data_IF_545731326100
#
_entry.id   IF_545731326100
#
_cell.length_a   1.000
_cell.length_b   1.000
_cell.length_c   1.000
_cell.angle_alpha   90.00
_cell.angle_beta   90.00
_cell.angle_gamma   90.00
#
_symmetry.space_group_name_H-M   'P 1'
#
loop_
_entity.id
_entity.type
_entity.pdbx_description
1 polymer ?
#
# COMPACT_ATOMS: atom_id res chain seq x y z
N UNK A 1 6.25 -15.74 20.52
CA UNK A 1 5.73 -15.58 19.02
C UNK A 1 7.51 -15.86 18.20
N UNK A 2 7.85 -16.75 17.01
CA UNK A 2 8.74 -16.18 16.18
C UNK A 2 9.08 -15.05 15.32
N UNK A 3 9.67 -13.95 15.36
CA UNK A 3 9.41 -12.92 14.53
C UNK A 3 9.69 -13.57 13.09
N UNK A 4 9.11 -13.08 12.27
CA UNK A 4 9.93 -13.70 10.72
C UNK A 4 10.29 -12.21 9.68
N UNK A 5 9.98 -10.76 10.67
CA UNK A 5 10.42 -9.97 10.30
C UNK A 5 11.95 -9.85 11.13
N UNK A 6 13.01 -8.61 10.51
CA UNK A 6 14.17 -8.63 11.34
C UNK A 6 14.15 -7.14 11.89
N UNK A 7 15.46 -7.32 12.70
CA UNK A 7 15.63 -5.34 13.95
C UNK A 7 16.44 -4.55 12.15
N UNK A 8 17.02 -5.27 11.71
CA UNK A 8 17.24 -4.35 10.42
C UNK A 8 15.91 -4.00 9.52
N UNK A 9 15.01 -4.52 9.43
CA UNK A 9 13.23 -3.83 8.66
C UNK A 9 13.19 -2.75 9.35
N UNK A 10 12.85 -2.97 10.27
CA UNK A 10 12.46 -2.17 11.57
C UNK A 10 13.14 -0.97 11.29
N UNK A 11 14.14 -0.68 11.88
CA UNK A 11 15.77 0.37 11.71
C UNK A 11 15.65 0.97 10.28
N UNK A 12 15.91 0.38 9.01
CA UNK A 12 15.27 0.33 7.89
C UNK A 12 13.62 1.23 7.56
N UNK A 13 12.83 0.81 7.65
CA UNK A 13 11.90 1.53 7.97
C UNK A 13 11.70 2.89 8.80
N UNK A 14 12.25 3.15 9.58
CA UNK A 14 11.92 4.16 10.55
C UNK A 14 13.25 5.26 10.01
N UNK A 15 14.46 4.66 9.22
CA UNK A 15 15.09 6.20 8.68
C UNK A 15 14.86 6.21 7.50
N UNK A 16 14.19 5.07 6.23
CA UNK A 16 14.09 5.07 4.99
C UNK A 16 12.44 5.71 5.01
N UNK A 17 11.59 5.20 5.81
CA UNK A 17 9.97 5.85 6.16
C UNK A 17 9.75 4.33 4.91
N UNK A 18 10.45 3.19 4.42
CA UNK A 18 9.90 2.13 3.43
C UNK A 18 10.61 1.15 3.62
N UNK A 19 10.39 -0.39 3.42
CA UNK A 19 11.16 -1.11 3.92
C UNK A 19 10.46 -2.52 2.87
N UNK A 20 10.82 -3.11 2.07
CA UNK A 20 10.16 -4.47 1.17
C UNK A 20 10.59 -5.85 1.86
N UNK A 21 9.63 -6.43 2.47
CA UNK A 21 9.94 -7.55 3.55
C UNK A 21 9.02 -8.68 2.80
N UNK A 22 9.82 -10.11 2.86
CA UNK A 22 9.63 -11.45 2.21
C UNK A 22 9.48 -12.20 3.48
N UNK A 23 8.53 -13.36 3.07
CA UNK A 23 8.36 -14.44 3.88
C UNK A 23 7.58 -14.48 4.94
N UNK A 24 7.09 -13.57 5.48
CA UNK A 24 5.96 -13.35 6.39
C UNK A 24 4.89 -14.05 6.27
N UNK A 25 4.07 -14.21 5.32
CA UNK A 25 3.32 -15.04 5.41
C UNK A 25 3.49 -16.88 5.16
N UNK A 26 2.85 -17.57 5.19
CA UNK A 26 2.93 -18.94 4.90
C UNK A 26 1.85 -19.31 3.60
N UNK A 27 2.74 -20.15 2.75
CA UNK A 27 2.35 -20.83 1.36
C UNK A 27 0.98 -20.85 1.45
N UNK A 28 0.79 -21.36 2.26
CA UNK A 28 -0.87 -21.83 2.68
C UNK A 28 -1.65 -20.23 2.54
N UNK A 29 -1.34 -19.46 3.81
CA UNK A 29 -1.94 -18.22 4.04
C UNK A 29 -2.32 -17.63 2.62
N UNK A 30 -1.23 -17.27 1.65
CA UNK A 30 -0.66 -16.54 0.67
C UNK A 30 -1.84 -17.11 -0.63
N UNK A 31 -2.02 -18.44 -0.11
CA UNK A 31 -2.63 -19.70 -1.62
C UNK A 31 -4.27 -18.72 -1.21
N UNK A 32 -4.68 -18.98 -0.20
CA UNK A 32 -5.82 -18.96 0.96
C UNK A 32 -6.39 -17.18 0.51
N UNK A 33 -5.89 -16.41 0.97
CA UNK A 33 -6.16 -15.27 0.29
C UNK A 33 -6.16 -15.04 -1.11
N UNK A 34 -5.30 -15.23 -2.25
CA UNK A 34 -5.36 -14.94 -3.44
C UNK A 34 -7.23 -15.56 -3.85
N UNK A 35 -7.14 -17.17 -3.48
CA UNK A 35 -8.41 -17.70 -3.87
C UNK A 35 -9.63 -16.91 -3.28
N UNK A 36 -9.58 -16.06 -2.06
CA UNK A 36 -10.81 -15.15 -1.39
C UNK A 36 -10.71 -13.74 -2.52
N UNK A 37 -9.87 -13.27 -2.81
CA UNK A 37 -10.18 -12.08 -3.73
C UNK A 37 -10.63 -12.52 -5.49
N UNK A 38 -9.84 -13.76 -6.01
CA UNK A 38 -10.00 -14.19 -6.85
C UNK A 38 -11.80 -14.43 -6.95
N UNK A 39 -12.55 -14.71 -5.97
CA UNK A 39 -14.17 -15.00 -5.27
C UNK A 39 -14.53 -13.74 -5.67
N UNK A 40 -14.56 -12.73 -5.11
CA UNK A 40 -14.49 -11.27 -4.56
C UNK A 40 -14.76 -10.95 -5.87
N UNK A 41 -13.85 -10.78 -6.71
CA UNK A 41 -13.40 -9.89 -7.87
C UNK A 41 -14.13 -10.50 -9.02
N UNK A 42 -13.63 -11.98 -8.89
CA UNK A 42 -14.56 -12.77 -10.18
C UNK A 42 -13.66 -12.64 -11.51
N UNK A 43 -12.17 -12.95 -11.23
CA UNK A 43 -11.31 -12.90 -12.38
C UNK A 43 -11.71 -14.08 -13.32
N UNK A 44 -11.43 -14.24 -14.46
CA UNK A 44 -12.07 -15.01 -15.43
C UNK A 44 -10.55 -15.26 -16.23
N UNK A 45 -9.98 -15.91 -16.35
CA UNK A 45 -8.76 -16.21 -17.66
C UNK A 45 -9.41 -15.82 -19.13
N UNK A 46 -8.95 -14.68 -19.66
CA UNK A 46 -9.27 -14.23 -21.22
C UNK A 46 -10.29 -13.36 -20.56
N UNK A 47 -11.57 -13.00 -19.71
CA UNK A 47 -12.52 -12.41 -19.60
C UNK A 47 -12.40 -10.92 -18.88
N UNK A 48 -13.10 -10.38 -19.13
CA UNK A 48 -13.40 -8.98 -18.61
C UNK A 48 -14.04 -9.00 -16.87
N UNK A 49 -13.53 -9.29 -15.93
CA UNK A 49 -13.90 -9.33 -14.37
C UNK A 49 -15.23 -8.89 -13.80
N UNK A 50 -15.86 -9.85 -13.56
CA UNK A 50 -17.07 -9.34 -12.96
C UNK A 50 -17.31 -7.91 -11.82
N UNK A 51 -16.76 -6.51 -12.27
CA UNK A 51 -16.51 -5.29 -11.62
C UNK A 51 -18.17 -5.46 -10.84
N UNK A 52 -18.36 -5.14 -9.65
CA UNK A 52 -19.10 -4.94 -8.59
C UNK A 52 -19.04 -3.56 -8.82
N UNK A 53 -20.10 -2.21 -9.74
CA UNK A 53 -19.81 -1.10 -9.45
C UNK A 53 -21.15 -1.12 -8.34
N UNK A 54 -20.27 -0.88 -6.90
CA UNK A 54 -20.52 -0.59 -5.61
C UNK A 54 -21.36 1.02 -5.40
N UNK A 55 -21.76 1.73 -6.79
CA UNK A 55 -22.49 2.52 -6.75
C UNK A 55 -21.15 3.96 -6.93
N UNK A 56 -20.18 3.71 -6.74
CA UNK A 56 -19.14 4.78 -6.92
C UNK A 56 -19.34 5.51 -8.40
N UNK A 57 -19.25 6.45 -8.79
CA UNK A 57 -19.40 7.11 -10.26
C UNK A 57 -17.89 7.29 -10.53
N UNK A 58 -17.40 5.93 -11.20
CA UNK A 58 -16.07 6.23 -11.38
C UNK A 58 -15.96 6.92 -12.56
N UNK A 59 -16.05 7.49 -12.74
CA UNK A 59 -16.18 8.65 -14.39
C UNK A 59 -14.59 8.98 -14.99
N UNK A 60 -13.63 8.84 -13.80
CA UNK A 60 -12.11 8.91 -14.36
C UNK A 60 -11.00 8.44 -13.80
N UNK A 61 -11.28 7.14 -12.68
CA UNK A 61 -10.23 5.95 -12.09
C UNK A 61 -10.28 4.88 -12.11
N UNK A 62 -9.91 3.96 -13.31
CA UNK A 62 -10.43 2.88 -13.37
C UNK A 62 -9.70 2.07 -12.56
N UNK A 63 -8.95 2.45 -11.76
CA UNK A 63 -7.51 1.76 -10.64
C UNK A 63 -8.80 1.08 -9.11
N UNK A 64 -9.69 2.31 -9.23
CA UNK A 64 -10.53 1.64 -7.99
C UNK A 64 -12.20 1.55 -8.59
N UNK A 65 -12.26 0.49 -9.42
CA UNK A 65 -13.56 0.22 -9.91
C UNK A 65 -13.41 -1.82 -9.35
N UNK A 66 -12.01 -1.81 -9.13
CA UNK A 66 -12.18 -3.06 -8.07
C UNK A 66 -11.31 -2.84 -6.81
N UNK A 67 -11.44 -1.92 -5.86
CA UNK A 67 -11.57 -1.63 -4.70
C UNK A 67 -12.48 -1.80 -3.69
N UNK A 68 -12.30 -2.36 -2.69
CA UNK A 68 -13.45 -2.91 -1.76
C UNK A 68 -12.47 -2.59 0.44
N UNK A 69 -13.18 -2.79 0.62
CA UNK A 69 -13.05 -2.66 1.95
C UNK A 69 -13.10 -3.97 2.44
N UNK A 70 -12.41 -4.67 2.92
CA UNK A 70 -12.23 -6.49 3.23
C UNK A 70 -13.97 -6.84 3.77
N UNK A 71 -14.98 -7.24 2.77
CA UNK A 71 -16.23 -8.12 3.22
C UNK A 71 -16.27 -8.83 4.43
N UNK A 72 -17.32 -8.31 5.47
CA UNK A 72 -17.37 -9.33 6.57
C UNK A 72 -17.59 -10.72 6.41
N UNK A 73 -18.53 -10.97 5.68
CA UNK A 73 -19.01 -12.23 5.04
C UNK A 73 -17.72 -12.94 4.04
N UNK A 74 -16.47 -12.35 3.76
CA UNK A 74 -15.23 -12.73 3.03
C UNK A 74 -14.99 -13.89 4.18
N UNK A 75 -13.88 -14.75 3.49
CA UNK A 75 -13.52 -15.71 4.19
C UNK A 75 -12.24 -15.63 5.83
N UNK A 76 -12.13 -16.20 6.86
CA UNK A 76 -11.05 -15.98 7.22
C UNK A 76 -10.01 -15.36 6.61
N UNK A 77 -9.54 -15.99 5.90
CA UNK A 77 -8.06 -15.77 5.25
C UNK A 77 -7.58 -14.27 5.09
N UNK A 78 -8.80 -13.66 3.74
CA UNK A 78 -9.11 -12.36 3.59
C UNK A 78 -9.36 -11.58 4.74
N UNK A 79 -10.01 -12.25 5.82
CA UNK A 79 -10.28 -11.13 6.62
C UNK A 79 -9.61 -11.07 7.95
N UNK A 80 -8.65 -11.93 8.12
CA UNK A 80 -7.78 -12.18 9.39
C UNK A 80 -6.61 -11.55 8.93
N UNK A 81 -6.34 -11.45 7.76
CA UNK A 81 -4.71 -11.19 6.89
C UNK A 81 -3.95 -9.87 7.15
N UNK A 82 -5.05 -8.63 7.12
CA UNK A 82 -4.47 -7.39 7.86
C UNK A 82 -4.75 -7.24 9.04
N UNK A 83 -4.89 -8.08 9.85
CA UNK A 83 -4.45 -8.30 11.55
C UNK A 83 -3.38 -9.28 11.43
N UNK A 84 -2.74 -9.61 10.54
CA UNK A 84 -1.68 -11.29 10.66
C UNK A 84 -0.82 -10.45 12.33
N UNK A 85 -0.34 -11.58 13.05
CA UNK A 85 0.23 -10.98 14.42
C UNK A 85 1.39 -10.34 13.79
N UNK A 86 2.27 -11.00 12.55
CA UNK A 86 3.82 -9.90 12.44
C UNK A 86 3.62 -8.66 12.38
N UNK A 87 2.33 -8.87 11.12
CA UNK A 87 2.13 -7.09 10.66
C UNK A 87 1.46 -5.74 11.98
N UNK A 88 1.12 -6.83 13.03
CA UNK A 88 0.69 -6.18 14.01
C UNK A 88 2.38 -5.88 15.30
N UNK A 89 2.71 -6.79 15.21
CA UNK A 89 4.32 -6.94 16.08
C UNK A 89 5.21 -5.75 15.22
N UNK A 90 5.20 -5.88 13.44
CA UNK A 90 5.80 -4.57 13.16
C UNK A 90 5.76 -3.49 12.79
N UNK A 91 4.14 -3.28 13.01
CA UNK A 91 3.96 -2.06 13.38
C UNK A 91 3.69 -1.53 14.68
N UNK A 92 3.77 -2.34 15.41
CA UNK A 92 4.05 -1.90 16.81
C UNK A 92 5.71 -1.29 17.36
N UNK A 93 6.68 -2.04 16.58
CA UNK A 93 8.17 -2.24 16.37
C UNK A 93 8.36 -1.03 15.85
N UNK A 94 7.96 -0.96 14.71
CA UNK A 94 8.28 0.86 13.92
C UNK A 94 7.43 1.59 14.22
N UNK A 95 6.50 1.81 14.43
CA UNK A 95 5.91 3.36 15.04
C UNK A 95 6.36 3.63 16.93
N UNK A 96 6.87 2.38 17.35
CA UNK A 96 7.64 2.86 18.75
C UNK A 96 6.88 2.66 19.90
N UNK A 97 5.65 1.96 19.60
CA UNK A 97 4.71 2.20 20.52
C UNK A 97 3.82 0.58 20.79
N UNK A 98 3.26 0.40 21.51
CA UNK A 98 2.50 -0.81 22.24
C UNK A 98 0.61 -0.87 21.70
N UNK A 99 0.64 0.90 21.38
CA UNK A 99 -1.00 1.27 21.65
C UNK A 99 -1.01 1.50 19.87
N UNK A 100 -1.36 0.37 19.17
CA UNK A 100 -1.53 0.78 17.70
C UNK A 100 -3.08 -0.14 17.36
N UNK A 101 -3.62 0.91 16.48
CA UNK A 101 -5.25 0.76 15.92
C UNK A 101 -5.24 0.56 14.11
N UNK A 102 -5.83 -0.60 13.81
CA UNK A 102 -6.24 -0.84 12.50
C UNK A 102 -6.61 0.40 11.99
N UNK A 103 -6.38 1.11 10.77
CA UNK A 103 -7.24 2.43 10.76
C UNK A 103 -7.79 2.06 9.33
N UNK A 104 -7.58 1.20 8.34
CA UNK A 104 -7.69 0.70 7.24
C UNK A 104 -7.30 -0.51 6.90
N UNK A 105 -8.09 -1.53 6.18
CA UNK A 105 -8.26 -2.40 5.11
C UNK A 105 -8.61 -2.65 3.96
N UNK A 106 -8.31 -2.76 3.08
CA UNK A 106 -8.56 -2.87 1.70
C UNK A 106 -7.96 -3.94 1.20
N UNK A 107 -8.94 -4.48 -0.17
CA UNK A 107 -8.56 -5.78 -1.36
C UNK A 107 -8.64 -4.69 -2.34
N UNK A 108 -7.58 -5.05 -3.03
CA UNK A 108 -7.07 -4.85 -4.33
C UNK A 108 -7.00 -5.54 -5.55
N UNK A 109 -8.07 -5.44 -6.91
CA UNK A 109 -7.55 -6.38 -8.10
C UNK A 109 -7.23 -5.25 -9.39
N UNK A 110 -6.27 -5.22 -9.77
CA UNK A 110 -5.91 -4.41 -10.87
C UNK A 110 -5.83 -5.98 -12.43
N UNK A 111 -6.62 -5.28 -13.40
CA UNK A 111 -6.02 -5.84 -14.74
C UNK A 111 -5.98 -5.47 -15.67
N UNK A 112 -5.25 -5.99 -16.43
CA UNK A 112 -4.68 -5.29 -17.84
C UNK A 112 -5.69 -4.80 -18.60
N UNK A 113 -5.77 -3.57 -18.80
CA UNK A 113 -6.52 -2.82 -19.75
C UNK A 113 -8.26 -1.93 -19.32
N UNK A 114 -8.07 -2.75 -17.76
CA UNK A 114 -9.78 -2.34 -16.88
C UNK A 114 -9.57 -1.65 -15.89
N UNK A 115 -8.29 -2.12 -14.83
CA UNK A 115 -8.07 -0.87 -13.61
C UNK A 115 -6.71 -0.73 -13.51
N UNK A 116 -6.11 -0.28 -14.48
CA UNK A 116 -4.81 -0.71 -14.19
C UNK A 116 -4.17 1.06 -14.34
N UNK A 117 -4.78 2.09 -14.38
CA UNK A 117 -4.77 3.22 -13.86
C UNK A 117 -3.25 3.84 -13.33
N UNK A 118 -2.46 4.45 -13.90
CA UNK A 118 -1.02 5.03 -13.71
C UNK A 118 -1.38 6.24 -13.21
N UNK A 119 -0.50 6.32 -11.44
CA UNK A 119 -0.57 7.70 -10.87
C UNK A 119 0.77 8.32 -10.69
N UNK A 120 0.56 9.41 -10.59
CA UNK A 120 1.83 10.20 -10.44
C UNK A 120 2.14 10.31 -8.87
N UNK A 121 3.17 10.25 -8.35
CA UNK A 121 3.73 10.49 -7.02
C UNK A 121 3.19 11.39 -6.08
N UNK A 122 2.62 11.06 -5.38
CA UNK A 122 1.92 11.37 -4.20
C UNK A 122 2.05 10.76 -3.13
N UNK A 123 1.97 11.59 -1.52
CA UNK A 123 1.60 10.71 -0.62
C UNK A 123 0.37 10.49 -0.17
N UNK A 124 0.12 9.54 1.02
CA UNK A 124 -1.43 9.45 1.72
C UNK A 124 -1.86 10.39 2.26
N UNK A 125 -0.82 11.19 3.06
CA UNK A 125 -1.19 12.21 3.59
C UNK A 125 -2.20 13.59 2.51
N UNK A 126 -3.08 14.25 3.17
CA UNK A 126 -4.15 15.19 2.56
C UNK A 126 -4.50 14.57 1.83
N UNK A 127 -4.23 13.23 1.36
CA UNK A 127 -5.81 12.76 0.24
C UNK A 127 -6.92 11.61 0.59
N UNK A 128 -6.58 10.61 1.54
CA UNK A 128 -7.73 9.67 2.12
C UNK A 128 -7.12 9.33 3.75
N UNK A 129 -6.32 9.80 4.37
CA UNK A 129 -5.77 9.86 5.85
C UNK A 129 -5.50 11.28 6.32
N UNK A 130 -6.29 11.01 7.76
CA UNK A 130 -6.25 12.02 8.28
C UNK A 130 -5.21 12.41 9.20
N UNK A 131 -3.96 11.32 9.20
CA UNK A 131 -2.61 11.34 9.62
C UNK A 131 -1.76 12.03 8.76
N UNK A 132 -1.08 13.23 9.55
CA UNK A 132 -0.06 14.00 8.89
C UNK A 132 1.61 13.82 9.29
N UNK A 133 1.93 13.86 8.33
CA UNK A 133 3.70 13.67 8.88
C UNK A 133 4.11 13.91 10.23
N UNK A 134 4.86 13.22 11.00
CA UNK A 134 5.49 14.01 11.90
C UNK A 134 6.95 13.49 12.13
N UNK A 135 7.79 14.28 12.64
CA UNK A 135 8.47 13.76 13.45
C UNK A 135 8.93 12.44 14.79
N UNK A 136 7.99 12.76 14.85
CA UNK A 136 7.68 11.56 16.02
C UNK A 136 7.05 10.53 15.56
N UNK A 137 7.94 9.29 15.09
CA UNK A 137 7.37 8.48 14.68
C UNK A 137 6.34 7.69 15.35
N UNK A 138 5.78 8.10 16.62
CA UNK A 138 4.74 7.24 17.15
C UNK A 138 3.79 7.93 16.94
N UNK A 139 3.26 9.24 16.07
CA UNK A 139 2.45 9.78 15.54
C UNK A 139 2.66 9.51 14.20
N UNK A 140 2.78 8.88 13.44
CA UNK A 140 3.24 8.20 12.20
C UNK A 140 1.89 7.42 11.86
N UNK A 141 1.61 6.97 10.44
CA UNK A 141 1.11 5.86 10.06
C UNK A 141 2.33 4.78 9.47
N UNK A 142 1.99 3.32 9.18
CA UNK A 142 2.30 2.65 8.65
C UNK A 142 1.42 1.69 8.10
N UNK A 143 1.85 1.48 6.38
CA UNK A 143 1.20 1.28 5.98
C UNK A 143 1.61 -0.20 4.97
N UNK A 144 0.94 -1.12 5.11
CA UNK A 144 1.06 -2.11 4.18
C UNK A 144 0.63 -2.95 3.08
N UNK A 145 1.65 -2.97 2.08
CA UNK A 145 1.11 -3.24 0.68
C UNK A 145 1.44 -4.70 0.55
N UNK A 146 0.59 -5.89 0.75
CA UNK A 146 0.82 -6.85 0.37
C UNK A 146 0.15 -7.76 -0.69
N UNK A 147 1.12 -8.61 -1.39
CA UNK A 147 0.94 -8.80 -2.74
C UNK A 147 0.60 -10.13 -2.42
N UNK A 148 -0.64 -10.87 -3.38
CA UNK A 148 -1.04 -12.04 -3.02
C UNK A 148 -0.95 -13.14 -4.65
N UNK A 149 -0.36 -12.00 -5.66
CA UNK A 149 0.29 -12.53 -6.53
C UNK A 149 1.43 -11.96 -7.06
N UNK A 150 2.08 -12.90 -7.93
CA UNK A 150 3.90 -12.76 -8.70
C UNK A 150 3.29 -10.95 -9.27
N UNK A 151 4.27 -10.32 -8.88
CA UNK A 151 4.31 -9.09 -9.56
C UNK A 151 5.64 -8.75 -9.95
N UNK A 152 5.82 -8.64 -11.02
CA UNK A 152 7.14 -8.15 -12.19
C UNK A 152 6.51 -6.74 -12.36
N UNK A 153 7.50 -6.19 -12.74
CA UNK A 153 7.32 -5.19 -14.01
C UNK A 153 5.86 -4.72 -14.72
N UNK A 154 5.82 -5.68 -15.33
CA UNK A 154 4.59 -5.88 -16.32
C UNK A 154 3.36 -6.51 -15.37
N UNK A 155 3.51 -6.44 -14.33
CA UNK A 155 2.36 -6.38 -13.55
C UNK A 155 1.95 -5.30 -12.76
N UNK A 156 2.25 -4.07 -13.11
CA UNK A 156 2.00 -2.88 -12.73
C UNK A 156 2.18 -2.74 -11.28
N UNK A 157 3.32 -2.89 -10.77
CA UNK A 157 3.92 -2.83 -9.10
C UNK A 157 3.80 -1.23 -8.77
N UNK A 158 3.56 -1.06 -7.34
CA UNK A 158 3.68 0.04 -6.72
C UNK A 158 5.11 0.43 -7.01
N UNK A 159 5.11 2.07 -7.13
CA UNK A 159 6.95 2.08 -7.09
C UNK A 159 6.62 3.48 -5.87
N UNK A 160 8.00 3.65 -5.42
CA UNK A 160 8.60 4.65 -4.36
C UNK A 160 9.59 5.66 -4.28
N UNK A 161 9.65 6.43 -3.58
CA UNK A 161 10.92 7.16 -3.11
C UNK A 161 11.13 7.32 -1.88
N UNK A 162 12.24 6.56 -1.34
CA UNK A 162 11.89 6.55 0.48
C UNK A 162 12.78 7.84 0.58
N UNK A 163 12.38 8.23 2.11
CA UNK A 163 12.64 9.54 2.83
C UNK A 163 13.65 10.01 2.97
N UNK A 164 14.84 9.31 2.77
CA UNK A 164 16.41 9.87 2.37
C UNK A 164 16.58 10.31 1.63
N UNK A 165 15.91 9.69 0.11
CA UNK A 165 16.34 10.55 -1.36
C UNK A 165 15.10 11.29 -1.31
N UNK A 166 14.16 11.14 -0.66
CA UNK A 166 12.77 12.68 -1.12
C UNK A 166 13.68 13.94 -0.60
N UNK A 167 14.34 13.88 1.06
CA UNK A 167 15.14 14.63 1.52
C UNK A 167 16.02 15.38 0.74
N UNK A 168 16.55 15.04 -0.09
CA UNK A 168 17.55 15.47 -1.38
C UNK A 168 17.02 16.42 -2.03
N UNK A 169 16.05 16.58 -2.51
CA UNK A 169 15.43 17.69 -3.45
C UNK A 169 14.54 18.70 -2.70
N UNK A 170 15.82 19.80 -3.21
CA UNK A 170 15.41 21.28 -2.30
C UNK A 170 13.94 21.47 -2.01
N UNK A 171 13.67 21.79 -0.95
CA UNK A 171 12.24 22.36 -0.49
C UNK A 171 11.18 21.14 -0.67
N UNK A 172 11.55 20.13 -0.85
CA UNK A 172 10.43 19.50 -0.98
C UNK A 172 9.28 19.11 -0.22
N UNK A 173 9.12 19.33 1.07
CA UNK A 173 8.31 19.72 2.48
C UNK A 173 7.65 20.95 1.62
N UNK A 174 7.77 21.98 0.89
CA UNK A 174 6.93 22.93 1.04
C UNK A 174 6.22 23.18 -0.45
N UNK A 175 6.73 21.76 -1.35
CA UNK A 175 6.53 21.44 -2.93
C UNK A 175 5.16 20.45 -2.22
N UNK A 176 4.98 19.91 -1.31
CA UNK A 176 4.58 18.76 -1.05
C UNK A 176 2.79 18.86 -1.36
N UNK A 177 2.39 20.17 -0.46
CA UNK A 177 1.55 20.80 0.30
C UNK A 177 -0.05 20.98 -0.69
N UNK A 178 0.03 20.29 -2.32
CA UNK A 178 -1.34 20.79 -2.94
C UNK A 178 -1.24 20.06 -4.41
N UNK A 179 0.06 19.11 -4.97
CA UNK A 179 0.35 18.84 -6.71
C UNK A 179 0.74 17.21 -6.47
N UNK A 180 0.07 16.29 -6.31
CA UNK A 180 0.29 15.35 -7.13
C UNK A 180 0.43 15.41 -8.75
N UNK A 181 -0.16 16.51 -9.46
CA UNK A 181 -0.03 16.46 -10.82
C UNK A 181 0.95 18.04 -10.84
N UNK A 182 1.88 18.12 -10.22
CA UNK A 182 2.86 18.93 -10.60
C UNK A 182 4.19 18.00 -10.89
N UNK A 183 4.35 18.48 -12.49
CA UNK A 183 5.05 17.63 -12.97
C UNK A 183 6.23 18.37 -13.06
N UNK A 184 6.94 19.17 -12.19
CA UNK A 184 8.12 19.92 -11.80
C UNK A 184 8.52 18.73 -10.56
N UNK A 185 7.21 18.47 -9.87
CA UNK A 185 8.13 17.30 -8.86
C UNK A 185 8.27 15.90 -9.09
N UNK A 186 7.32 15.56 -10.09
CA UNK A 186 7.36 14.50 -10.91
C UNK A 186 8.78 13.65 -10.95
N UNK A 187 9.51 14.80 -12.26
CA UNK A 187 10.71 15.02 -12.31
C UNK A 187 11.68 14.86 -11.53
N UNK A 188 11.52 15.35 -10.63
CA UNK A 188 12.87 15.74 -9.43
C UNK A 188 12.46 14.52 -8.77
N UNK A 189 11.51 13.50 -8.60
CA UNK A 189 11.17 12.31 -7.65
C UNK A 189 11.50 11.15 -8.96
N UNK A 190 11.28 11.15 -10.13
CA UNK A 190 11.70 10.14 -10.89
C UNK A 190 13.46 9.28 -11.15
N UNK A 191 14.26 10.06 -10.58
CA UNK A 191 15.39 9.62 -10.44
C UNK A 191 15.87 8.67 -9.23
N UNK A 192 15.39 8.86 -8.14
CA UNK A 192 15.06 8.32 -7.07
C UNK A 192 14.08 6.90 -7.08
N UNK A 193 13.08 6.74 -7.57
CA UNK A 193 12.11 6.01 -8.01
C UNK A 193 12.73 4.23 -7.52
N UNK A 194 11.78 3.07 -7.07
CA UNK A 194 12.24 2.13 -6.50
C UNK A 194 10.92 1.36 -6.67
N UNK A 195 11.09 0.22 -7.18
CA UNK A 195 10.13 -0.43 -7.48
C UNK A 195 9.78 -1.53 -6.31
N UNK A 196 8.46 -1.86 -5.82
CA UNK A 196 7.79 -3.05 -5.06
C UNK A 196 7.95 -4.77 -5.59
N UNK A 197 8.34 -4.65 -7.13
CA UNK A 197 7.67 -5.76 -7.49
C UNK A 197 8.69 -7.39 -6.62
N UNK A 198 7.63 -8.10 -6.69
CA UNK A 198 8.54 -9.32 -5.91
C UNK A 198 7.21 -10.20 -6.10
N UNK A 199 7.39 -11.94 -5.53
CA UNK A 199 6.70 -13.02 -5.70
C UNK A 199 5.44 -12.66 -4.17
N UNK A 200 4.82 -13.52 -4.87
CA UNK A 200 3.01 -13.44 -3.87
C UNK A 200 3.59 -13.46 -2.26
N UNK A 201 3.47 -12.58 -1.32
CA UNK A 201 3.95 -12.72 -0.24
C UNK A 201 4.97 -11.53 0.34
N UNK A 202 4.89 -10.82 -0.69
CA UNK A 202 5.85 -9.62 -0.83
C UNK A 202 5.31 -8.42 -0.15
N UNK A 203 5.54 -7.93 0.71
CA UNK A 203 4.70 -7.06 1.72
C UNK A 203 5.75 -4.94 1.44
N UNK A 204 5.05 -4.67 0.90
CA UNK A 204 5.96 -3.31 1.10
C UNK A 204 5.02 -2.10 2.09
N UNK A 205 6.18 -2.06 3.04
CA UNK A 205 5.88 -1.63 4.66
C UNK A 205 6.20 0.24 4.32
N UNK A 206 5.33 0.86 4.07
CA UNK A 206 6.11 2.45 4.23
C UNK A 206 4.77 3.53 4.94
N UNK A 207 5.97 4.32 5.11
CA UNK A 207 5.16 5.52 6.06
C UNK A 207 4.23 6.61 5.27
N UNK A 208 3.68 7.67 6.44
CA UNK A 208 2.19 8.37 5.74
C UNK A 208 3.06 9.24 4.81
N UNK A 209 4.32 9.59 5.03
CA UNK A 209 5.70 10.35 4.19
C UNK A 209 6.06 10.06 2.96
N UNK A 210 5.80 8.72 2.53
CA UNK A 210 6.33 8.26 1.58
C UNK A 210 5.57 8.50 0.18
N UNK A 211 6.53 9.05 -0.52
CA UNK A 211 6.26 9.43 -2.51
C UNK A 211 5.99 7.93 -3.17
N UNK A 212 5.20 7.85 -3.29
CA UNK A 212 4.35 6.59 -4.19
C UNK A 212 3.45 6.53 -5.15
N UNK A 213 3.66 5.93 -6.17
CA UNK A 213 2.50 5.51 -7.09
C UNK A 213 2.22 4.30 -7.83
N UNK A 214 1.19 3.78 -8.39
CA UNK A 214 0.82 2.72 -8.70
C UNK A 214 1.32 2.73 -10.17
N UNK A 215 1.62 1.88 -10.96
CA UNK A 215 2.04 1.75 -12.89
C UNK A 215 1.07 0.64 -12.84
N UNK A 216 1.06 1.09 -13.90
CA UNK A 216 0.28 0.27 -15.24
C UNK A 216 0.70 -1.27 -15.51
N UNK A 217 -0.50 -2.06 -15.72
CA UNK A 217 -0.50 -3.27 -16.45
C UNK A 217 -0.13 -3.06 -18.04
N UNK A 218 1.33 -3.72 -18.22
CA UNK A 218 1.54 -3.64 -19.72
C UNK A 218 1.35 -5.01 -20.31
N UNK A 219 1.64 -6.17 -19.12
CA UNK A 219 1.86 -7.34 -20.11
C UNK A 219 -0.01 -8.32 -20.15
N UNK A 220 -0.58 -8.47 -21.24
CA UNK A 220 -1.96 -8.57 -21.54
C UNK A 220 -2.42 -9.80 -20.66
N UNK A 221 -3.09 -10.00 -20.41
CA UNK A 221 -4.58 -10.66 -19.49
C UNK A 221 -3.42 -11.07 -18.12
N UNK A 222 -2.87 -10.00 -17.86
CA UNK A 222 -2.29 -10.13 -16.29
C UNK A 222 -3.08 -9.45 -15.35
N UNK A 223 -2.22 -9.61 -14.31
CA UNK A 223 -3.22 -9.57 -13.03
C UNK A 223 -2.46 -9.08 -11.80
N UNK A 224 -2.96 -8.28 -10.85
CA UNK A 224 -2.17 -8.08 -9.42
C UNK A 224 -3.17 -7.92 -8.42
N UNK A 225 -2.79 -9.22 -7.81
CA UNK A 225 -3.94 -9.11 -6.22
C UNK A 225 -2.99 -8.43 -4.79
N UNK A 226 -3.32 -7.80 -4.80
CA UNK A 226 -3.47 -6.57 -3.28
C UNK A 226 -4.00 -6.36 -1.51
N UNK A 227 -3.48 -6.25 -0.80
CA UNK A 227 -4.09 -5.98 0.47
C UNK A 227 -3.32 -5.26 0.97
N UNK A 228 -4.00 -3.81 1.40
CA UNK A 228 -3.29 -2.87 2.08
C UNK A 228 -3.85 -3.05 3.40
N UNK A 229 -3.53 -2.50 4.30
CA UNK A 229 -3.23 -2.62 5.84
C UNK A 229 -2.81 -1.20 6.51
N UNK A 230 -3.53 -0.62 7.05
CA UNK A 230 -2.68 0.87 7.37
C UNK A 230 -3.22 0.99 9.05
N UNK A 231 -2.01 0.63 10.29
CA UNK A 231 -2.11 1.23 11.33
C UNK A 231 -1.69 2.23 11.58
N UNK A 232 -2.11 2.94 12.89
CA UNK A 232 -1.57 4.04 13.46
C UNK A 232 -1.87 3.72 15.07
N UNK A 233 -0.94 4.54 16.25
CA UNK A 233 -1.14 5.18 17.55
C UNK A 233 -2.68 5.11 17.97
N UNK A 234 -3.40 4.37 18.42
CA UNK A 234 -4.44 4.57 18.98
C UNK A 234 -5.07 6.01 19.44
N UNK A 235 -4.13 6.81 19.89
CA UNK A 235 -4.09 8.45 20.57
C UNK A 235 -2.89 9.05 19.48
N UNK A 236 -3.30 9.74 18.34
CA UNK A 236 -2.71 10.20 17.60
C UNK A 236 -3.16 11.79 17.42
N UNK A 237 -2.23 12.68 17.95
CA UNK A 237 -2.75 13.65 18.10
C UNK A 237 -1.97 14.47 16.42
N UNK A 238 -1.53 14.14 15.77
CA UNK A 238 -1.24 14.75 14.42
C UNK A 238 -1.84 14.33 13.27
N UNK A 239 -3.68 14.56 13.68
CA UNK A 239 -4.89 14.42 12.91
C UNK A 239 -4.65 15.84 11.87
N UNK A 240 -4.76 15.75 10.72
CA UNK A 240 -4.73 16.95 10.00
C UNK A 240 -6.22 17.48 9.65
N UNK A 241 -6.69 17.73 10.51
CA UNK A 241 -7.92 18.90 10.43
C UNK A 241 -8.11 19.32 11.68
N UNK A 242 -6.85 20.72 11.95
CA UNK A 242 -6.76 21.99 12.97
C UNK A 242 -6.90 23.09 12.19
N UNK A 243 -8.11 23.62 12.04
CA UNK A 243 -8.10 24.80 12.05
C UNK A 243 -7.22 25.37 10.54
#
# INVERSE_FOLDING_TARGET
MVKHYSNSDVEKWQKEGAVIIKEIFSPKDIKSVHDDIDKVFGYKEGGAPKTKNHGINVTNEKQFLNFENIPLDCSPALNLIGVHPQLIGLAKDALNTKDIRLYQSQAWAKFCGETDFEQSFHCDYGNHTLTVPSKDLTQNSITFLMYFSDVTEEHGPAHYVTRTDSEKIDKISEKFIDNSSDISLQMLLAPYERTTAGVAGTIFAYGIDIFHRATNITKPGAYRYAVTSCFKKARNDTIGYTD
#
